data_IF_969992910984
#
_entry.id   IF_969992910984
#
_cell.length_a   1.000
_cell.length_b   1.000
_cell.length_c   1.000
_cell.angle_alpha   90.00
_cell.angle_beta   90.00
_cell.angle_gamma   90.00
#
_symmetry.space_group_name_H-M   'P 1'
#
loop_
_entity.id
_entity.type
_entity.pdbx_description
1 polymer ?
#
# COMPACT_ATOMS: atom_id res chain seq x y z
N UNK A 1 48.95 -20.70 28.67
CA UNK A 1 48.11 -20.34 27.98
C UNK A 1 47.60 -19.77 27.15
N UNK A 2 47.15 -19.93 27.36
CA UNK A 2 46.28 -19.08 26.66
C UNK A 2 45.68 -18.13 25.58
N UNK A 3 45.21 -18.20 25.70
CA UNK A 3 44.36 -17.67 25.56
C UNK A 3 43.81 -17.46 24.86
N UNK A 4 43.82 -17.20 24.29
CA UNK A 4 42.74 -16.35 23.74
C UNK A 4 42.17 -16.12 22.99
N UNK A 5 41.55 -15.91 22.50
CA UNK A 5 40.88 -15.30 22.58
C UNK A 5 39.91 -14.90 21.71
N UNK A 6 40.28 -14.57 21.63
CA UNK A 6 39.28 -14.27 21.18
C UNK A 6 38.72 -13.68 20.82
N UNK A 7 37.95 -13.68 20.28
CA UNK A 7 37.41 -12.99 19.33
C UNK A 7 36.45 -12.98 19.39
N UNK A 8 36.57 -12.90 19.02
CA UNK A 8 35.54 -12.18 18.01
C UNK A 8 35.10 -11.66 17.39
N UNK A 9 34.34 -11.31 17.60
CA UNK A 9 33.01 -10.84 17.24
C UNK A 9 32.67 -9.73 16.57
N UNK A 10 32.41 -10.28 16.13
CA UNK A 10 31.95 -8.89 15.57
C UNK A 10 31.23 -9.57 14.80
N UNK A 11 31.07 -9.03 14.22
CA UNK A 11 30.17 -9.58 13.47
C UNK A 11 29.26 -9.22 13.05
N UNK A 12 28.90 -8.76 13.34
CA UNK A 12 27.59 -8.22 13.64
C UNK A 12 26.99 -7.45 13.05
N UNK A 13 27.08 -7.14 12.63
CA UNK A 13 26.72 -5.55 12.86
C UNK A 13 26.84 -5.25 10.79
N UNK A 14 25.91 -6.53 10.50
CA UNK A 14 25.77 -6.15 9.58
C UNK A 14 24.71 -6.09 9.38
N UNK A 15 23.73 -6.27 9.60
CA UNK A 15 22.60 -6.30 9.46
C UNK A 15 21.98 -5.16 9.12
N UNK A 16 22.32 -4.11 9.32
CA UNK A 16 21.09 -3.24 9.41
C UNK A 16 21.16 -2.46 8.14
N UNK A 17 21.48 -2.93 6.93
CA UNK A 17 21.32 -2.52 6.57
C UNK A 17 20.20 -2.56 5.96
N UNK A 18 19.43 -2.42 5.83
CA UNK A 18 18.63 -2.69 5.58
C UNK A 18 17.92 -1.59 4.84
N UNK A 19 17.07 -1.74 4.57
CA UNK A 19 17.04 -1.31 3.85
C UNK A 19 16.09 0.44 3.58
N UNK A 20 15.74 0.32 2.53
CA UNK A 20 15.88 1.57 2.48
C UNK A 20 14.82 1.34 1.96
N UNK A 21 13.45 0.82 1.71
CA UNK A 21 12.58 1.22 1.47
C UNK A 21 12.37 2.43 0.55
N UNK A 22 12.06 2.49 -0.38
CA UNK A 22 11.89 3.33 -1.03
C UNK A 22 10.66 3.84 -1.07
N UNK A 23 9.72 3.42 -0.66
CA UNK A 23 7.94 3.15 -1.13
C UNK A 23 7.91 2.88 0.20
N UNK A 24 6.45 3.31 0.66
CA UNK A 24 5.72 3.13 1.88
C UNK A 24 4.43 2.72 1.49
N UNK A 25 3.31 2.29 1.53
CA UNK A 25 1.96 2.02 1.16
C UNK A 25 1.47 1.63 3.07
N UNK A 26 0.88 2.56 3.16
CA UNK A 26 0.14 3.09 4.30
C UNK A 26 -1.57 2.86 3.80
N UNK A 27 -2.49 1.74 4.73
CA UNK A 27 -3.26 1.92 4.58
C UNK A 27 -4.67 2.69 5.91
N UNK A 28 -5.32 3.55 5.10
CA UNK A 28 -5.66 4.46 5.91
C UNK A 28 -7.44 3.94 6.20
N UNK A 29 -7.79 2.87 5.30
CA UNK A 29 -9.07 2.18 5.85
C UNK A 29 -9.37 2.16 7.18
N UNK A 30 -10.29 1.97 8.16
CA UNK A 30 -10.41 0.96 9.55
C UNK A 30 -10.41 0.33 9.01
N UNK A 31 -10.17 -0.63 10.26
CA UNK A 31 -10.08 -2.19 10.18
C UNK A 31 -11.97 -2.70 10.61
N UNK A 32 -12.23 -1.71 11.09
CA UNK A 32 -14.00 -1.81 11.19
C UNK A 32 -14.72 -0.85 11.42
N UNK A 33 -15.88 -0.94 10.37
CA UNK A 33 -17.16 -0.14 9.96
C UNK A 33 -18.37 -0.79 10.35
N UNK A 34 -19.13 0.13 10.70
CA UNK A 34 -20.49 -0.19 11.12
C UNK A 34 -21.21 -0.45 9.72
N UNK A 35 -21.81 -1.26 9.56
CA UNK A 35 -22.98 -1.84 8.38
C UNK A 35 -23.67 -0.42 7.94
N UNK A 36 -23.53 0.06 6.57
CA UNK A 36 -24.06 0.93 6.06
C UNK A 36 -25.53 0.68 5.06
N UNK A 37 -26.40 1.38 5.13
CA UNK A 37 -27.42 1.21 4.22
C UNK A 37 -27.31 1.01 3.11
N UNK A 38 -26.48 2.27 2.54
CA UNK A 38 -26.21 2.90 0.63
C UNK A 38 -25.19 1.50 0.31
N UNK A 39 -24.53 0.57 1.45
CA UNK A 39 -23.51 -0.50 0.77
C UNK A 39 -22.29 0.07 0.15
N UNK A 40 -22.00 1.43 0.63
CA UNK A 40 -20.51 2.02 0.17
C UNK A 40 -19.92 2.34 0.82
N UNK A 41 -18.90 1.79 1.56
CA UNK A 41 -17.79 1.80 1.96
C UNK A 41 -16.42 2.48 1.65
N UNK A 42 -15.89 3.55 2.65
CA UNK A 42 -14.91 4.62 1.96
C UNK A 42 -13.58 3.46 2.65
N UNK A 43 -12.88 3.70 1.61
CA UNK A 43 -11.41 3.04 1.32
C UNK A 43 -10.39 4.04 1.30
N UNK A 44 -9.05 4.38 1.67
CA UNK A 44 -8.32 5.10 1.71
C UNK A 44 -6.83 4.62 2.19
N UNK A 45 -6.11 5.54 0.89
CA UNK A 45 -4.54 4.55 0.78
C UNK A 45 -3.59 6.06 0.86
N UNK A 46 -1.91 5.94 1.62
CA UNK A 46 -1.61 6.75 1.01
C UNK A 46 -0.09 5.98 0.70
N UNK A 47 0.39 6.07 -0.56
CA UNK A 47 1.73 6.14 -1.05
C UNK A 47 2.72 7.07 -0.72
N UNK A 48 3.85 6.72 -0.10
CA UNK A 48 4.70 7.59 -0.43
C UNK A 48 5.94 7.12 -1.31
N UNK A 49 6.64 7.54 -1.89
CA UNK A 49 8.22 7.14 -2.68
C UNK A 49 8.72 8.08 -3.10
N UNK A 50 10.11 7.33 -2.89
CA UNK A 50 11.40 8.34 -2.75
C UNK A 50 12.15 8.13 -4.29
N UNK A 51 11.14 7.58 -5.27
CA UNK A 51 11.62 7.39 -6.64
C UNK A 51 11.64 8.75 -7.32
N UNK A 52 12.76 8.98 -7.42
CA UNK A 52 12.80 10.34 -8.40
C UNK A 52 12.43 10.19 -9.89
N UNK A 53 12.42 9.34 -10.37
CA UNK A 53 12.44 8.83 -11.80
C UNK A 53 10.96 8.93 -12.18
N UNK A 54 10.09 8.81 -11.29
CA UNK A 54 8.44 8.21 -10.98
C UNK A 54 7.76 9.34 -11.26
N UNK A 55 6.95 9.72 -12.55
CA UNK A 55 5.68 10.45 -12.83
C UNK A 55 4.87 10.42 -12.28
N UNK A 56 4.54 11.45 -11.32
CA UNK A 56 3.24 11.73 -9.82
C UNK A 56 1.83 12.15 -10.91
N UNK A 57 2.02 12.23 -11.77
CA UNK A 57 0.38 12.76 -11.92
C UNK A 57 -0.11 11.32 -13.06
N UNK A 58 1.24 10.22 -13.41
CA UNK A 58 0.82 9.16 -13.65
C UNK A 58 0.18 8.07 -13.16
N UNK A 59 0.08 8.52 -11.97
CA UNK A 59 -0.17 7.44 -10.79
C UNK A 59 -1.82 6.90 -10.67
N UNK A 60 -2.14 5.86 -11.24
CA UNK A 60 -3.33 5.37 -10.91
C UNK A 60 -3.63 4.02 -9.80
N UNK A 61 -4.64 4.68 -8.83
CA UNK A 61 -4.41 3.71 -8.00
C UNK A 61 -6.03 2.95 -7.72
N UNK A 62 -5.97 1.63 -7.21
CA UNK A 62 -7.35 0.77 -7.26
C UNK A 62 -7.38 0.20 -5.92
N UNK A 63 -8.15 0.14 -5.48
CA UNK A 63 -8.67 -0.94 -4.37
C UNK A 63 -8.79 -2.11 -5.23
N UNK A 64 -8.80 -3.65 -4.58
CA UNK A 64 -8.62 -4.78 -6.05
C UNK A 64 -9.25 -5.53 -4.12
N UNK A 65 -10.56 -6.16 -4.82
CA UNK A 65 -11.27 -7.23 -4.20
C UNK A 65 -11.91 -8.18 -4.80
N UNK A 66 -10.99 -9.41 -4.76
CA UNK A 66 -11.14 -10.55 -5.22
C UNK A 66 -10.95 -9.87 -6.95
N UNK A 67 -11.47 -10.23 -8.00
CA UNK A 67 -11.02 -9.93 -9.01
C UNK A 67 -11.61 -8.59 -10.09
N UNK A 68 -12.12 -7.66 -9.12
CA UNK A 68 -12.05 -6.32 -9.20
C UNK A 68 -11.49 -5.35 -8.99
N UNK A 69 -11.32 -4.39 -9.60
CA UNK A 69 -10.53 -3.27 -9.46
C UNK A 69 -11.23 -2.20 -9.27
N UNK A 70 -11.03 -1.30 -8.48
CA UNK A 70 -11.89 -0.32 -8.22
C UNK A 70 -11.20 1.07 -8.36
N UNK A 71 -11.32 2.13 -9.22
CA UNK A 71 -10.43 3.13 -9.36
C UNK A 71 -10.42 3.96 -8.05
N UNK A 72 -9.36 4.67 -7.49
CA UNK A 72 -9.24 5.53 -6.87
C UNK A 72 -8.82 6.94 -7.15
N UNK A 73 -9.25 7.88 -6.29
CA UNK A 73 -9.31 9.02 -6.81
C UNK A 73 -8.44 9.75 -5.78
N UNK A 74 -7.35 10.94 -6.45
CA UNK A 74 -6.64 11.66 -5.18
C UNK A 74 -7.40 12.36 -4.27
N UNK A 75 -6.97 12.46 -3.28
CA UNK A 75 -7.86 13.54 -2.44
C UNK A 75 -7.56 15.04 -2.66
N UNK A 76 -8.61 15.71 -2.33
CA UNK A 76 -8.36 16.88 -2.83
C UNK A 76 -7.07 17.42 -1.95
N UNK A 77 -5.99 18.55 -2.72
CA UNK A 77 -5.25 19.30 -1.83
C UNK A 77 -3.62 18.32 -1.17
N UNK A 78 -4.19 16.95 -1.56
CA UNK A 78 -3.04 16.14 -0.94
C UNK A 78 -2.48 15.38 -2.49
N UNK A 79 -1.20 15.19 -1.98
CA UNK A 79 -0.26 14.53 -3.72
C UNK A 79 -0.29 13.12 -3.56
N UNK A 80 -0.08 12.38 -2.19
CA UNK A 80 -0.01 10.99 -1.61
C UNK A 80 -1.31 10.01 -1.31
N UNK A 81 -2.48 10.65 -1.43
CA UNK A 81 -3.44 10.09 -0.92
C UNK A 81 -4.75 9.38 -1.82
N UNK A 82 -4.66 8.57 -2.37
CA UNK A 82 -6.01 8.08 -2.75
C UNK A 82 -7.30 7.59 -1.86
N UNK A 83 -8.73 7.65 -2.15
CA UNK A 83 -9.68 7.65 -2.12
C UNK A 83 -10.47 6.95 -2.38
N UNK A 84 -11.68 6.28 -2.53
CA UNK A 84 -13.05 5.92 -3.12
C UNK A 84 -14.31 5.13 -2.27
N UNK A 85 -15.50 4.81 -2.66
CA UNK A 85 -16.41 4.18 -2.30
C UNK A 85 -16.12 2.79 -2.93
N UNK A 86 -16.18 2.02 -2.31
CA UNK A 86 -16.91 0.46 -2.53
C UNK A 86 -17.90 -0.25 -2.26
N UNK A 87 -18.49 -0.90 -3.16
CA UNK A 87 -19.87 -1.29 -3.28
C UNK A 87 -19.45 -3.00 -2.52
N UNK A 88 -19.89 -3.35 -1.32
CA UNK A 88 -20.12 -4.34 -0.44
C UNK A 88 -21.46 -5.02 -0.72
N UNK A 89 -21.40 -6.09 -1.00
CA UNK A 89 -22.87 -7.09 -0.91
C UNK A 89 -23.29 -6.95 0.87
N UNK A 90 -24.56 -6.72 0.55
CA UNK A 90 -25.27 -6.81 2.53
C UNK A 90 -24.65 -8.08 2.99
N UNK A 91 -25.14 -9.24 2.36
CA UNK A 91 -24.67 -10.45 3.14
C UNK A 91 -23.02 -10.69 3.37
N UNK A 92 -22.57 -9.20 3.16
CA UNK A 92 -20.93 -9.72 3.32
C UNK A 92 -19.94 -9.52 4.85
N UNK A 93 -19.81 -9.86 5.60
CA UNK A 93 -19.00 -9.62 7.18
C UNK A 93 -18.10 -8.88 6.49
N UNK A 94 -17.07 -9.93 6.28
CA UNK A 94 -15.82 -9.35 5.88
C UNK A 94 -15.25 -9.35 4.28
N UNK A 95 -14.48 -7.98 4.66
CA UNK A 95 -13.70 -7.88 3.00
C UNK A 95 -12.28 -7.86 2.96
N UNK A 96 -11.88 -8.55 2.13
CA UNK A 96 -10.19 -8.98 1.94
C UNK A 96 -9.94 -8.01 0.67
N UNK A 97 -8.86 -6.87 1.05
CA UNK A 97 -8.71 -6.17 0.03
C UNK A 97 -7.18 -5.62 -0.17
N UNK A 98 -6.98 -5.24 -1.23
CA UNK A 98 -5.43 -5.04 -1.15
C UNK A 98 -5.44 -3.97 -2.23
N UNK A 99 -4.40 -2.79 -1.99
CA UNK A 99 -4.02 -1.94 -3.11
C UNK A 99 -3.32 -2.08 -4.30
N UNK A 100 -3.45 -1.20 -5.66
CA UNK A 100 -2.56 -1.35 -6.77
C UNK A 100 -2.45 -0.10 -7.54
N UNK A 101 -0.76 0.34 -7.56
CA UNK A 101 -0.65 1.78 -7.81
C UNK A 101 -0.40 1.26 -9.33
N UNK A 102 -0.28 1.56 -10.60
CA UNK A 102 -0.09 1.14 -11.76
C UNK A 102 0.74 3.31 -12.10
N UNK A 103 1.95 2.88 -12.59
CA UNK A 103 2.32 3.94 -12.18
C UNK A 103 3.80 3.95 -13.37
N UNK A 104 3.84 5.13 -13.86
CA UNK A 104 5.24 5.30 -15.16
C UNK A 104 6.17 6.07 -14.18
N UNK A 105 7.52 5.80 -14.75
CA UNK A 105 8.74 6.22 -14.53
C UNK A 105 9.76 6.47 -15.74
N UNK A 106 10.43 7.48 -15.47
CA UNK A 106 11.94 7.58 -16.43
C UNK A 106 12.45 6.74 -16.77
N UNK A 107 12.80 5.69 -16.97
CA UNK A 107 13.78 5.14 -18.04
C UNK A 107 15.02 5.84 -18.71
N UNK A 108 15.73 4.63 -19.15
CA UNK A 108 17.12 5.75 -19.74
C UNK A 108 16.93 6.53 -21.08
N UNK A 109 16.09 5.93 -21.76
CA UNK A 109 15.78 6.04 -23.11
C UNK A 109 14.04 6.99 -23.06
N UNK A 110 13.17 6.37 -22.51
CA UNK A 110 11.62 6.67 -22.80
C UNK A 110 11.05 6.64 -21.25
N UNK A 111 9.76 6.73 -21.33
CA UNK A 111 8.99 6.25 -20.40
C UNK A 111 8.61 4.70 -20.12
N UNK A 112 8.68 4.00 -18.83
CA UNK A 112 8.65 2.57 -17.96
C UNK A 112 7.25 2.80 -17.28
N UNK A 113 6.87 1.42 -17.49
CA UNK A 113 5.18 0.96 -16.47
C UNK A 113 5.61 0.09 -15.95
N UNK A 114 5.28 0.19 -14.96
CA UNK A 114 5.35 -0.35 -13.72
C UNK A 114 3.96 -0.52 -13.04
N UNK A 115 3.88 -1.82 -11.60
CA UNK A 115 2.86 -1.41 -10.66
C UNK A 115 3.54 -2.28 -9.53
N UNK A 116 2.45 -1.52 -8.63
CA UNK A 116 3.22 -2.06 -6.84
C UNK A 116 1.52 -2.36 -6.58
N UNK A 117 1.87 -4.15 -5.39
CA UNK A 117 0.59 -4.31 -5.27
C UNK A 117 1.52 -4.15 -3.41
N UNK A 118 0.21 -3.78 -2.81
CA UNK A 118 0.17 -3.57 -1.35
C UNK A 118 0.05 -5.16 -1.01
N UNK A 119 0.23 -5.46 0.58
CA UNK A 119 -0.25 -6.75 1.24
C UNK A 119 -1.59 -6.47 1.61
N UNK A 120 -2.33 -7.71 1.68
CA UNK A 120 -4.06 -8.18 1.71
C UNK A 120 -4.23 -7.39 3.44
N UNK A 121 -5.54 -6.46 3.50
CA UNK A 121 -5.76 -6.02 4.66
C UNK A 121 -7.08 -6.51 4.38
N UNK A 122 -8.06 -6.40 5.78
CA UNK A 122 -9.23 -7.22 6.23
C UNK A 122 -10.07 -5.82 6.51
N UNK A 123 -11.25 -5.81 6.40
CA UNK A 123 -12.19 -5.18 6.75
C UNK A 123 -13.69 -5.56 7.47
N UNK A 124 -13.76 -5.62 8.66
CA UNK A 124 -14.84 -5.93 8.93
C UNK A 124 -16.40 -5.13 9.17
N UNK A 125 -17.25 -6.02 8.72
CA UNK A 125 -18.05 -4.83 8.72
C UNK A 125 -19.06 -5.36 9.63
N UNK A 126 -19.44 -4.80 10.62
CA UNK A 126 -20.29 -4.74 12.22
C UNK A 126 -21.65 -4.49 12.12
N UNK A 127 -22.69 -5.09 12.51
CA UNK A 127 -23.84 -5.30 12.52
C UNK A 127 -23.88 -4.64 13.48
N UNK A 128 -25.27 -4.12 13.61
CA UNK A 128 -25.98 -2.87 14.83
C UNK A 128 -26.38 -3.94 15.99
#
# INVERSE_FOLDING_TARGET
MLNPTKSLPLLLLSWWLVGCGTTAITNLTPSRLPRKDNGQYPFAVEWNSRQQSLVKDSIKAYVVVGLDQYPMQRTPMLTNRWETLVPVPADKNIVTYRYKFDYEYLGFANRKLDSKLSKYYQLFILDK
#
